data_IF_049019384390
#
_entry.id   IF_049019384390
#
_cell.length_a   1.000
_cell.length_b   1.000
_cell.length_c   1.000
_cell.angle_alpha   90.00
_cell.angle_beta   90.00
_cell.angle_gamma   90.00
#
_symmetry.space_group_name_H-M   'P 1'
#
loop_
_entity.id
_entity.type
_entity.pdbx_description
1 polymer ?
#
# COMPACT_ATOMS: atom_id res chain seq x y z
N UNK A 1 -16.57 30.58 14.57
CA UNK A 1 -17.53 29.09 14.16
C UNK A 1 -17.04 27.58 13.74
N UNK A 2 -17.69 26.68 14.30
CA UNK A 2 -16.90 25.67 14.47
C UNK A 2 -17.18 25.37 12.86
N UNK A 3 -15.73 24.85 11.92
CA UNK A 3 -16.09 24.09 10.98
C UNK A 3 -16.30 22.23 10.45
N UNK A 4 -17.85 22.40 9.65
CA UNK A 4 -18.33 21.05 9.77
C UNK A 4 -18.45 21.09 8.28
N UNK A 5 -17.34 20.46 7.82
CA UNK A 5 -17.55 20.10 6.16
C UNK A 5 -18.81 18.76 6.17
N UNK A 6 -19.05 18.54 4.95
CA UNK A 6 -20.41 18.12 4.33
C UNK A 6 -19.78 16.37 4.51
N UNK A 7 -18.48 16.07 3.93
CA UNK A 7 -18.84 14.98 4.13
C UNK A 7 -16.70 14.86 4.73
N UNK A 8 -16.82 13.90 5.68
CA UNK A 8 -15.38 13.40 6.29
C UNK A 8 -14.78 12.04 5.83
N UNK A 9 -13.55 11.75 4.78
CA UNK A 9 -13.41 10.96 5.04
C UNK A 9 -11.71 10.59 5.79
N UNK A 10 -12.00 9.18 6.10
CA UNK A 10 -11.17 8.92 7.13
C UNK A 10 -10.55 7.44 6.54
N UNK A 11 -9.61 7.08 6.70
CA UNK A 11 -8.53 6.07 6.26
C UNK A 11 -7.84 5.76 7.48
N UNK A 12 -7.88 4.40 7.28
CA UNK A 12 -6.90 3.40 7.93
C UNK A 12 -6.35 2.20 7.89
N UNK A 13 -5.38 1.60 8.94
CA UNK A 13 -5.13 0.57 8.68
C UNK A 13 -6.11 -0.35 8.69
N UNK A 14 -6.25 -2.04 8.54
CA UNK A 14 -7.49 -2.75 9.07
C UNK A 14 -7.58 -3.34 10.61
N UNK A 15 -6.39 -2.82 11.27
CA UNK A 15 -6.21 -3.39 12.24
C UNK A 15 -6.38 -2.47 13.84
N UNK A 16 -6.84 -1.17 12.93
CA UNK A 16 -7.92 -0.59 14.08
C UNK A 16 -9.50 -1.30 14.33
N UNK A 17 -9.47 -2.19 13.60
CA UNK A 17 -10.95 -3.21 14.02
C UNK A 17 -10.25 -4.28 14.61
N UNK A 18 -9.41 -4.35 15.15
CA UNK A 18 -9.08 -5.33 15.91
C UNK A 18 -9.26 -5.24 17.39
N UNK A 19 -9.04 -6.23 18.05
CA UNK A 19 -9.47 -6.83 19.70
C UNK A 19 -9.35 -5.43 20.15
N UNK A 20 -8.18 -5.16 20.08
CA UNK A 20 -7.34 -3.98 21.03
C UNK A 20 -7.90 -2.93 20.81
N UNK A 21 -7.93 -2.40 19.14
CA UNK A 21 -8.16 -1.36 18.85
C UNK A 21 -9.43 -0.73 18.85
N UNK A 22 -10.84 -1.67 18.33
CA UNK A 22 -11.87 -1.37 18.12
C UNK A 22 -12.45 -0.50 19.05
N UNK A 23 -12.45 -0.18 19.89
CA UNK A 23 -13.49 0.64 21.05
C UNK A 23 -12.63 2.06 20.90
N UNK A 24 -11.80 2.30 20.28
CA UNK A 24 -11.09 3.80 19.70
C UNK A 24 -12.12 4.38 18.48
N UNK A 25 -12.37 3.06 17.66
CA UNK A 25 -12.85 3.07 16.24
C UNK A 25 -14.71 3.20 17.04
N UNK A 26 -14.78 2.87 17.42
CA UNK A 26 -16.37 2.78 17.64
C UNK A 26 -16.43 4.36 18.46
N UNK A 27 -15.82 4.41 19.48
CA UNK A 27 -15.65 6.14 20.15
C UNK A 27 -15.43 6.90 19.21
N UNK A 28 -14.74 7.28 17.67
CA UNK A 28 -14.69 7.84 16.97
C UNK A 28 -15.87 8.21 16.20
N UNK A 29 -16.58 7.23 15.80
CA UNK A 29 -17.72 7.07 15.11
C UNK A 29 -18.99 7.61 15.79
N UNK A 30 -18.84 7.29 17.11
CA UNK A 30 -20.20 8.01 18.41
C UNK A 30 -19.89 9.46 18.45
N UNK A 31 -18.97 9.87 17.97
CA UNK A 31 -18.31 11.80 18.48
C UNK A 31 -18.41 12.39 16.84
N UNK A 32 -18.66 11.80 15.87
CA UNK A 32 -19.25 12.46 15.15
C UNK A 32 -20.53 11.91 14.70
N UNK A 33 -20.81 10.69 15.30
CA UNK A 33 -22.66 10.89 15.30
C UNK A 33 -23.43 11.90 15.86
N UNK A 34 -22.65 12.15 17.40
CA UNK A 34 -23.10 13.39 18.32
C UNK A 34 -22.91 14.81 17.21
N UNK A 35 -22.32 14.55 16.55
CA UNK A 35 -21.99 16.28 15.73
C UNK A 35 -22.85 16.07 14.80
N UNK A 36 -23.83 15.33 14.41
CA UNK A 36 -24.57 15.09 13.45
C UNK A 36 -24.42 14.37 11.90
N UNK A 37 -23.47 13.39 11.85
CA UNK A 37 -22.90 12.45 10.93
C UNK A 37 -23.43 11.66 10.78
N UNK A 38 -23.64 11.20 10.05
CA UNK A 38 -24.01 9.47 9.56
C UNK A 38 -22.43 8.68 8.96
N UNK A 39 -22.36 7.87 9.79
CA UNK A 39 -20.90 6.54 9.36
C UNK A 39 -21.27 5.49 8.34
N UNK A 40 -20.74 5.05 7.62
CA UNK A 40 -20.45 4.42 6.75
C UNK A 40 -19.27 3.84 6.51
N UNK A 41 -18.67 2.51 6.63
CA UNK A 41 -16.87 2.02 6.62
C UNK A 41 -17.30 0.64 5.91
N UNK A 42 -16.10 0.68 4.81
CA UNK A 42 -15.50 -0.71 4.58
C UNK A 42 -14.39 -1.15 4.61
N UNK A 43 -14.17 -2.38 4.42
CA UNK A 43 -12.33 -2.73 3.85
C UNK A 43 -12.43 -2.67 3.10
N UNK A 44 -11.84 -2.10 2.20
CA UNK A 44 -11.25 -2.19 0.83
C UNK A 44 -9.59 -2.50 0.38
N UNK A 45 -9.65 -3.48 -0.58
CA UNK A 45 -8.38 -3.69 -0.92
C UNK A 45 -7.89 -3.15 -2.09
N UNK A 46 -6.66 -2.44 -2.52
CA UNK A 46 -6.32 -2.23 -3.64
C UNK A 46 -6.45 -2.89 -4.86
N UNK A 47 -6.39 -4.53 -4.46
CA UNK A 47 -6.76 -5.56 -5.94
C UNK A 47 -8.48 -5.27 -6.66
N UNK A 48 -8.87 -4.65 -5.61
CA UNK A 48 -10.39 -4.63 -6.08
C UNK A 48 -10.10 -3.48 -7.21
N UNK A 49 -9.50 -2.51 -7.53
CA UNK A 49 -9.17 -1.32 -8.16
C UNK A 49 -8.18 -1.08 -8.90
N UNK A 50 -7.80 -2.41 -9.52
CA UNK A 50 -6.70 -2.42 -10.08
C UNK A 50 -5.15 -2.42 -10.05
N UNK A 51 -5.02 -2.67 -8.91
CA UNK A 51 -3.52 -2.52 -8.77
C UNK A 51 -3.07 -4.09 -8.02
N UNK A 52 -1.43 -4.89 -8.45
CA UNK A 52 -1.53 -5.40 -8.02
C UNK A 52 -0.38 -5.36 -6.88
N UNK A 53 -1.40 -5.12 -5.69
CA UNK A 53 -0.90 -4.88 -4.55
C UNK A 53 -1.84 -4.96 -3.26
N UNK A 54 -1.41 -6.06 -2.25
CA UNK A 54 -2.73 -6.63 -1.24
C UNK A 54 -2.19 -5.42 0.09
N UNK A 55 -3.02 -4.14 0.03
CA UNK A 55 -3.38 -3.53 0.48
C UNK A 55 -4.95 -2.82 1.11
N UNK A 56 -5.61 -3.97 2.16
CA UNK A 56 -6.27 -3.72 3.14
C UNK A 56 -6.31 -2.46 3.82
N UNK A 57 -7.16 -1.65 3.69
CA UNK A 57 -7.88 0.06 4.66
C UNK A 57 -9.07 0.09 4.82
N UNK A 58 -9.12 0.45 6.16
CA UNK A 58 -10.27 0.94 6.53
C UNK A 58 -10.68 2.45 5.88
N UNK A 59 -11.76 2.44 5.06
CA UNK A 59 -12.61 3.39 4.73
C UNK A 59 -13.66 4.25 5.73
N UNK A 60 -13.53 5.40 6.42
CA UNK A 60 -14.87 5.55 6.79
C UNK A 60 -15.37 6.74 5.88
N UNK A 61 -16.50 6.88 5.81
CA UNK A 61 -16.99 8.11 5.12
C UNK A 61 -18.18 8.60 5.97
N UNK A 62 -18.09 10.11 6.65
CA UNK A 62 -19.52 10.42 7.25
C UNK A 62 -19.94 11.86 6.65
N UNK A 63 -21.09 11.19 6.54
CA UNK A 63 -22.20 12.30 5.80
C UNK A 63 -22.51 13.26 6.92
N UNK A 64 -22.50 14.83 6.17
CA UNK A 64 -23.30 15.24 7.13
C UNK A 64 -25.28 15.40 7.00
N UNK A 65 -25.81 15.63 7.62
CA UNK A 65 -27.34 15.92 7.50
C UNK A 65 -28.15 14.80 6.66
N UNK A 66 -27.80 12.84 7.52
CA UNK A 66 -28.64 12.25 7.45
C UNK A 66 -28.28 11.55 5.91
N UNK A 67 -27.34 11.80 5.34
CA UNK A 67 -27.01 11.37 3.91
C UNK A 67 -25.97 10.38 3.95
N UNK A 68 -25.80 8.85 3.58
CA UNK A 68 -25.37 7.45 3.50
C UNK A 68 -24.49 7.52 2.47
N UNK A 69 -23.44 7.05 2.56
CA UNK A 69 -22.53 7.06 1.46
C UNK A 69 -22.99 4.95 0.94
N UNK A 70 -22.82 5.05 0.11
CA UNK A 70 -22.79 3.37 -0.15
C UNK A 70 -21.32 2.81 -0.97
N UNK A 71 -20.83 2.12 -0.34
CA UNK A 71 -19.75 1.62 -0.71
C UNK A 71 -20.39 0.63 -1.83
N UNK A 72 -20.78 -0.15 -2.38
CA UNK A 72 -21.43 -1.00 -3.54
C UNK A 72 -21.87 -0.12 -4.84
N UNK A 73 -21.25 1.31 -4.73
CA UNK A 73 -21.41 2.15 -5.89
C UNK A 73 -20.25 2.81 -6.22
N UNK A 74 -18.96 1.83 -5.84
CA UNK A 74 -17.67 1.54 -6.26
C UNK A 74 -17.16 1.22 -7.47
N UNK A 75 -16.86 1.71 -8.21
CA UNK A 75 -16.41 0.85 -9.64
C UNK A 75 -15.15 0.20 -9.48
N UNK A 76 -15.60 -1.08 -9.12
CA UNK A 76 -14.09 -2.20 -8.99
C UNK A 76 -13.50 -2.68 -10.36
N UNK A 77 -12.11 -2.87 -10.36
CA UNK A 77 -11.61 -2.99 -11.39
C UNK A 77 -10.56 -4.12 -11.01
N UNK A 78 -10.34 -5.28 -12.08
CA UNK A 78 -10.00 -6.54 -11.94
C UNK A 78 -8.89 -6.20 -11.76
N UNK A 79 -7.81 -6.80 -10.87
CA UNK A 79 -6.69 -7.16 -11.08
C UNK A 79 -5.60 -6.84 -11.71
N UNK A 80 -4.43 -5.96 -12.22
CA UNK A 80 -3.59 -5.97 -13.19
C UNK A 80 -2.48 -7.27 -13.06
N UNK A 81 -1.70 -7.56 -14.22
CA UNK A 81 -0.74 -8.66 -13.77
C UNK A 81 0.20 -7.41 -13.38
N UNK A 82 0.82 -7.71 -12.47
CA UNK A 82 1.71 -7.51 -11.93
C UNK A 82 3.04 -7.04 -12.56
N UNK A 83 3.05 -7.82 -13.98
CA UNK A 83 4.54 -7.67 -14.70
C UNK A 83 4.36 -6.44 -15.54
N UNK A 84 3.42 -5.97 -15.39
CA UNK A 84 3.00 -4.17 -16.31
C UNK A 84 3.65 -3.45 -15.41
N UNK A 85 3.82 -3.61 -14.10
CA UNK A 85 4.38 -2.79 -12.90
C UNK A 85 5.45 -2.73 -12.86
N UNK A 86 6.32 -3.99 -13.38
CA UNK A 86 7.66 -4.27 -13.04
C UNK A 86 8.39 -3.93 -14.21
N UNK A 87 9.83 -3.25 -13.53
CA UNK A 87 11.17 -2.94 -14.62
C UNK A 87 11.56 -4.12 -15.33
N UNK A 88 12.33 -4.35 -16.21
CA UNK A 88 12.66 -5.53 -17.10
C UNK A 88 13.94 -5.54 -16.11
N UNK A 89 14.37 -7.18 -15.41
CA UNK A 89 15.47 -7.32 -14.34
C UNK A 89 16.69 -6.96 -15.19
N UNK A 90 16.60 -7.06 -16.40
CA UNK A 90 18.12 -6.68 -16.94
C UNK A 90 18.16 -5.24 -16.91
N UNK A 91 17.53 -3.88 -17.15
CA UNK A 91 17.56 -3.19 -16.73
C UNK A 91 18.02 -2.39 -15.59
N UNK A 92 17.50 -3.28 -14.36
CA UNK A 92 17.94 -2.86 -12.87
C UNK A 92 18.91 -3.14 -12.28
N UNK A 93 19.11 -2.00 -12.15
CA UNK A 93 21.08 -2.30 -11.30
C UNK A 93 21.17 -2.94 -10.01
N UNK A 94 22.34 -3.57 -10.21
CA UNK A 94 22.95 -4.58 -9.10
C UNK A 94 22.71 -3.95 -7.54
N UNK A 95 22.46 -2.75 -7.61
CA UNK A 95 22.18 -2.24 -6.16
C UNK A 95 20.84 -2.26 -5.69
N UNK A 96 20.32 -2.73 -6.72
CA UNK A 96 18.77 -3.54 -5.70
C UNK A 96 18.82 -4.71 -5.25
N UNK A 97 20.25 -5.87 -5.64
CA UNK A 97 20.33 -6.97 -5.75
C UNK A 97 20.22 -7.26 -3.99
N UNK A 98 19.46 -8.48 -3.88
CA UNK A 98 19.61 -9.00 -2.38
C UNK A 98 20.91 -9.76 -1.98
N UNK A 99 21.61 -9.30 -1.31
CA UNK A 99 22.90 -9.28 -0.68
C UNK A 99 22.94 -9.75 1.04
N UNK A 100 21.67 -8.99 1.13
CA UNK A 100 22.47 -9.46 3.08
C UNK A 100 21.51 -10.75 3.40
N UNK A 101 22.18 -11.44 3.56
CA UNK A 101 22.49 -13.21 4.24
C UNK A 101 21.35 -13.05 5.26
N UNK A 102 20.72 -12.01 5.90
CA UNK A 102 19.42 -12.21 6.64
C UNK A 102 17.91 -12.48 5.67
N UNK A 103 18.18 -11.89 4.65
CA UNK A 103 17.02 -11.96 3.86
C UNK A 103 17.26 -13.01 2.48
N UNK A 104 18.47 -13.13 2.23
CA UNK A 104 18.78 -14.08 0.96
C UNK A 104 18.67 -15.69 1.65
N UNK A 105 19.18 -15.73 2.86
CA UNK A 105 19.08 -17.45 3.63
C UNK A 105 17.43 -17.49 3.80
N UNK A 106 16.58 -16.92 3.54
CA UNK A 106 15.20 -17.24 4.03
C UNK A 106 14.19 -17.21 2.67
N UNK A 107 14.88 -17.01 1.68
CA UNK A 107 13.74 -16.55 0.45
C UNK A 107 13.50 -18.23 -0.36
N UNK A 108 12.28 -18.62 0.06
CA UNK A 108 11.59 -19.85 -0.38
C UNK A 108 11.93 -20.57 1.10
N UNK A 109 12.02 -20.26 2.14
CA UNK A 109 11.91 -21.10 3.50
C UNK A 109 10.12 -21.32 3.73
N UNK A 110 9.93 -22.27 3.57
CA UNK A 110 8.73 -22.74 4.59
C UNK A 110 8.59 -22.23 5.55
N UNK A 111 7.01 -21.42 5.99
CA UNK A 111 6.71 -20.90 7.20
C UNK A 111 7.49 -19.81 7.83
N UNK A 112 8.64 -18.98 6.94
CA UNK A 112 9.41 -18.28 7.68
C UNK A 112 8.76 -17.20 6.76
N UNK A 113 8.13 -15.90 6.88
CA UNK A 113 7.61 -14.96 6.35
C UNK A 113 8.69 -13.91 6.38
N UNK A 114 9.86 -13.78 6.69
CA UNK A 114 10.95 -12.95 6.68
C UNK A 114 11.32 -12.27 4.75
N UNK A 115 11.12 -13.29 4.00
CA UNK A 115 11.00 -12.83 2.34
C UNK A 115 10.62 -13.89 1.76
N UNK A 116 9.50 -12.88 0.86
CA UNK A 116 8.39 -13.54 0.18
C UNK A 116 8.69 -13.15 -1.33
N UNK A 117 8.96 -14.25 -2.28
CA UNK A 117 9.01 -13.73 -3.36
C UNK A 117 8.08 -13.55 -4.27
N UNK A 118 7.68 -11.89 -4.87
CA UNK A 118 6.55 -11.27 -5.72
C UNK A 118 5.94 -12.46 -6.85
N UNK A 119 4.88 -12.82 -7.03
CA UNK A 119 4.42 -13.56 -7.99
C UNK A 119 3.02 -12.67 -8.29
N UNK A 120 2.11 -12.97 -8.30
CA UNK A 120 1.04 -12.38 -8.94
C UNK A 120 0.47 -10.52 -7.90
N UNK A 121 1.03 -10.55 -7.05
CA UNK A 121 1.05 -9.34 -6.60
C UNK A 121 2.03 -9.17 -5.20
N UNK A 122 2.07 -7.77 -5.22
CA UNK A 122 2.82 -7.47 -3.89
C UNK A 122 2.16 -7.16 -2.78
N UNK A 123 2.62 -7.52 -1.18
CA UNK A 123 2.55 -6.63 -0.34
C UNK A 123 2.11 -5.47 -0.14
N UNK A 124 1.83 -4.82 0.66
CA UNK A 124 1.63 -3.45 1.26
C UNK A 124 2.86 -2.82 1.16
N UNK A 125 3.50 -1.96 0.03
CA UNK A 125 4.45 -1.22 -0.13
C UNK A 125 4.73 -0.34 1.48
N UNK A 126 6.33 -0.17 1.87
CA UNK A 126 6.37 0.51 3.04
C UNK A 126 7.67 0.90 2.33
N UNK A 127 7.90 2.09 2.76
CA UNK A 127 9.12 3.01 3.21
C UNK A 127 10.58 2.28 3.42
N UNK A 128 10.49 1.28 3.54
CA UNK A 128 11.95 0.16 3.64
C UNK A 128 11.41 -0.91 3.03
N UNK A 129 12.33 -1.66 1.83
CA UNK A 129 12.35 -2.43 0.85
C UNK A 129 12.83 -3.37 1.24
N UNK A 130 14.15 -3.19 1.89
CA UNK A 130 15.50 -3.30 2.47
C UNK A 130 15.47 -4.37 3.85
N UNK A 131 14.02 -4.42 4.27
CA UNK A 131 14.06 -4.68 5.22
C UNK A 131 12.96 -6.32 5.48
N UNK A 132 13.24 -6.64 6.99
CA UNK A 132 12.39 -8.09 7.01
C UNK A 132 10.79 -7.28 7.66
N UNK A 133 9.69 -8.19 6.89
CA UNK A 133 9.43 -9.02 5.94
C UNK A 133 9.89 -8.32 4.83
N UNK A 134 10.79 -8.88 4.01
CA UNK A 134 11.23 -8.09 2.36
C UNK A 134 10.03 -8.95 1.47
N UNK A 135 9.79 -8.48 0.03
CA UNK A 135 9.53 -8.52 -0.65
C UNK A 135 10.42 -8.83 -1.91
N UNK A 136 10.57 -9.63 -2.50
CA UNK A 136 11.57 -9.78 -3.87
C UNK A 136 11.20 -10.13 -4.72
N UNK A 137 11.74 -10.25 -6.18
CA UNK A 137 11.98 -10.81 -7.30
C UNK A 137 12.90 -11.50 -7.57
N UNK A 138 11.95 -12.50 -8.23
CA UNK A 138 13.02 -13.09 -8.75
C UNK A 138 13.49 -13.02 -10.21
N UNK A 139 14.89 -13.51 -10.35
CA UNK A 139 15.29 -12.58 -11.46
C UNK A 139 15.56 -13.84 -12.53
N UNK A 140 16.07 -14.92 -11.78
CA UNK A 140 16.22 -16.05 -12.51
C UNK A 140 17.35 -16.18 -12.07
N UNK A 141 18.60 -17.66 -12.41
CA UNK A 141 19.86 -18.03 -12.02
C UNK A 141 20.18 -17.60 -10.75
N UNK A 142 19.37 -17.85 -9.91
CA UNK A 142 19.37 -17.25 -8.32
C UNK A 142 19.80 -15.90 -7.99
N UNK A 143 19.52 -15.15 -9.02
CA UNK A 143 19.75 -13.56 -8.57
C UNK A 143 18.09 -13.13 -8.06
N UNK A 144 18.25 -12.58 -7.09
CA UNK A 144 17.16 -12.01 -6.37
C UNK A 144 17.29 -10.31 -6.33
N UNK A 145 16.16 -9.52 -5.71
CA UNK A 145 16.29 -7.91 -6.11
C UNK A 145 14.86 -7.73 -5.50
N UNK A 146 15.22 -6.50 -4.90
CA UNK A 146 14.08 -6.28 -4.54
C UNK A 146 13.56 -5.19 -5.69
N UNK A 147 12.26 -4.40 -5.20
CA UNK A 147 11.59 -3.70 -6.13
C UNK A 147 11.95 -2.61 -6.29
N UNK A 148 12.11 -1.52 -7.14
CA UNK A 148 12.72 -0.29 -7.80
C UNK A 148 11.63 1.09 -6.98
N UNK A 149 12.29 1.98 -6.61
CA UNK A 149 11.52 3.16 -6.38
C UNK A 149 10.29 3.68 -7.09
N UNK A 150 10.56 3.31 -8.66
CA UNK A 150 9.59 3.52 -9.70
C UNK A 150 8.37 2.38 -9.62
N UNK A 151 8.95 0.79 -9.24
CA UNK A 151 8.11 0.03 -9.24
C UNK A 151 7.01 0.13 -7.78
N UNK A 152 7.80 0.65 -7.19
CA UNK A 152 6.84 0.91 -5.72
C UNK A 152 5.92 2.16 -5.84
N UNK A 153 6.21 3.27 -6.55
CA UNK A 153 5.50 4.22 -7.13
C UNK A 153 4.03 3.17 -8.23
N UNK A 154 4.69 3.16 -8.95
CA UNK A 154 3.49 2.32 -9.97
C UNK A 154 2.37 1.62 -9.28
N UNK A 155 2.83 0.53 -8.11
CA UNK A 155 2.45 -0.34 -7.76
C UNK A 155 1.11 0.35 -6.58
N UNK A 156 1.41 2.08 -6.43
CA UNK A 156 0.42 2.96 -5.58
C UNK A 156 -0.34 3.11 -6.66
N UNK A 157 -0.34 2.77 -7.93
CA UNK A 157 -1.49 3.73 -9.09
C UNK A 157 -1.05 5.11 -9.64
N UNK A 158 0.24 5.46 -9.50
CA UNK A 158 1.15 6.73 -9.95
C UNK A 158 1.43 6.69 -10.85
N UNK A 159 1.34 7.47 -12.33
CA UNK A 159 2.46 7.18 -13.58
C UNK A 159 3.75 7.54 -13.20
N UNK A 160 4.28 6.94 -14.33
CA UNK A 160 6.38 7.23 -14.46
C UNK A 160 6.08 8.91 -14.64
N UNK A 161 5.15 9.60 -15.43
CA UNK A 161 5.50 10.89 -15.51
C UNK A 161 5.66 11.84 -13.82
N UNK A 162 4.57 11.25 -12.94
CA UNK A 162 4.45 11.82 -11.89
C UNK A 162 5.64 11.48 -11.13
N UNK A 163 6.03 10.55 -11.08
CA UNK A 163 7.56 9.78 -10.45
C UNK A 163 8.98 10.96 -10.47
N UNK A 164 8.99 11.00 -12.31
CA UNK A 164 9.81 11.65 -12.48
C UNK A 164 9.83 13.78 -12.35
N UNK A 165 8.45 13.82 -11.98
CA UNK A 165 7.69 15.46 -11.55
C UNK A 165 8.57 14.90 -10.11
N UNK A 166 8.18 14.00 -9.52
CA UNK A 166 8.11 14.26 -7.51
C UNK A 166 9.89 14.01 -7.40
N UNK A 167 10.42 12.84 -8.29
CA UNK A 167 12.26 12.83 -7.66
C UNK A 167 12.65 14.14 -8.62
N UNK A 168 12.45 15.30 -9.69
CA UNK A 168 12.98 16.48 -9.59
C UNK A 168 12.74 17.27 -8.56
N UNK A 169 11.98 17.13 -7.29
CA UNK A 169 11.92 18.34 -6.35
C UNK A 169 12.45 16.97 -4.85
N UNK A 170 12.82 15.97 -4.74
CA UNK A 170 12.93 15.25 -3.82
C UNK A 170 14.55 15.05 -3.72
N UNK A 171 14.98 15.21 -2.91
CA UNK A 171 16.57 14.78 -2.70
C UNK A 171 16.82 12.80 -2.56
N UNK A 172 17.66 12.44 -2.94
CA UNK A 172 18.22 11.18 -2.84
C UNK A 172 17.91 11.17 -1.01
N UNK A 173 17.61 9.90 -0.58
CA UNK A 173 17.61 9.92 1.13
C UNK A 173 18.24 8.50 0.93
N UNK A 174 20.07 8.34 1.51
CA UNK A 174 20.79 7.66 1.21
C UNK A 174 20.48 6.26 0.20
N UNK A 175 20.18 5.16 0.15
CA UNK A 175 20.71 4.16 -1.12
C UNK A 175 19.63 4.66 -1.75
N UNK A 176 18.18 4.67 -1.56
CA UNK A 176 16.57 4.39 -2.50
C UNK A 176 16.05 5.60 -1.85
N UNK A 177 15.44 5.83 -2.81
CA UNK A 177 14.27 7.53 -2.57
C UNK A 177 13.13 6.99 -1.69
N UNK A 178 13.51 6.73 -0.43
CA UNK A 178 12.36 6.06 0.65
C UNK A 178 11.18 7.24 0.74
N UNK A 179 11.70 8.73 0.23
CA UNK A 179 10.83 9.85 0.37
C UNK A 179 9.26 9.75 -0.90
N UNK A 180 9.94 9.11 -1.75
CA UNK A 180 8.86 8.99 -2.69
C UNK A 180 7.61 7.88 -2.52
N UNK A 181 7.51 7.31 -1.60
CA UNK A 181 6.56 6.46 -1.83
C UNK A 181 6.51 5.90 -0.04
#
# INVERSE_FOLDING_TARGET
>A
GQWKPQYIIWENVKNVKSKHMIANFVRYQKELEQMGYTNNYEVLDAREFGLPQARERVFTISCLKGEKFNFDDLIRTPMQDIRDFLEDNESVPEVYDVTQPSVRNVIGQTGIKRATVIKDYAFTITTRQDRTPAQVIDCGGGRFRYLTELECWRLQGYTDEDFERAKAVHKRAGRYYTALY
#
